data_IF_275807953245
#
_entry.id   IF_275807953245
#
_cell.length_a   1.000
_cell.length_b   1.000
_cell.length_c   1.000
_cell.angle_alpha   90.00
_cell.angle_beta   90.00
_cell.angle_gamma   90.00
#
_symmetry.space_group_name_H-M   'P 1'
#
loop_
_entity.id
_entity.type
_entity.pdbx_description
1 polymer ?
#
# COMPACT_ATOMS: atom_id res chain seq x y z
N UNK A 1 -17.64 2.30 6.22
CA UNK A 1 -16.68 1.47 6.94
C UNK A 1 -15.48 0.39 5.96
N UNK A 2 -14.74 0.97 5.78
CA UNK A 2 -13.75 0.05 4.85
C UNK A 2 -13.67 -1.64 5.22
N UNK A 3 -13.59 -2.39 4.26
CA UNK A 3 -13.92 -4.21 4.62
C UNK A 3 -12.54 -4.68 4.63
N UNK A 4 -12.12 -4.46 6.11
CA UNK A 4 -10.62 -4.89 5.78
C UNK A 4 -10.36 -6.03 5.67
N UNK A 5 -11.00 -7.36 6.01
CA UNK A 5 -10.98 -8.60 5.58
C UNK A 5 -10.81 -8.69 3.99
N UNK A 6 -11.49 -8.25 3.38
CA UNK A 6 -11.56 -8.38 2.11
C UNK A 6 -10.60 -7.47 1.39
N UNK A 7 -9.97 -6.78 1.43
CA UNK A 7 -8.99 -6.04 1.78
C UNK A 7 -7.47 -6.88 1.26
N UNK A 8 -7.31 -7.60 2.62
CA UNK A 8 -6.31 -8.56 3.23
C UNK A 8 -6.17 -9.68 2.29
N UNK A 9 -7.73 -10.18 1.54
CA UNK A 9 -8.06 -11.29 1.17
C UNK A 9 -7.60 -11.23 -0.29
N UNK A 10 -7.49 -9.66 -0.91
CA UNK A 10 -7.43 -9.20 -2.13
C UNK A 10 -6.05 -8.66 -2.04
N UNK A 11 -5.04 -8.72 -1.07
CA UNK A 11 -3.41 -7.86 -1.19
C UNK A 11 -3.04 -8.61 -2.34
N UNK A 12 -1.94 -8.44 -2.80
CA UNK A 12 -0.58 -9.13 -3.78
C UNK A 12 0.24 -9.14 -2.62
N UNK A 13 0.45 -8.54 -1.54
CA UNK A 13 1.49 -8.58 -0.39
C UNK A 13 1.18 -7.53 1.25
N UNK A 14 1.41 -8.24 1.96
CA UNK A 14 0.78 -7.24 3.57
C UNK A 14 1.92 -7.41 4.17
N UNK A 15 2.42 -6.51 4.39
CA UNK A 15 3.50 -5.84 5.15
C UNK A 15 3.29 -4.98 6.33
N UNK A 16 3.80 -5.97 7.76
CA UNK A 16 3.61 -4.77 9.11
C UNK A 16 2.65 -4.11 9.17
N UNK A 17 1.34 -4.89 8.62
CA UNK A 17 0.00 -4.41 8.59
C UNK A 17 -0.33 -3.45 7.19
N UNK A 18 0.39 -3.31 6.19
CA UNK A 18 0.26 -2.32 5.40
C UNK A 18 -0.25 -3.59 4.17
N UNK A 19 -1.11 -3.77 3.52
CA UNK A 19 -1.84 -4.34 2.18
C UNK A 19 -1.78 -3.44 0.96
N UNK A 20 -0.76 -4.33 0.24
CA UNK A 20 -0.82 -3.78 -1.24
C UNK A 20 -1.03 -4.53 -1.95
N UNK A 21 -2.29 -3.77 -2.69
CA UNK A 21 -3.39 -4.49 -3.95
C UNK A 21 -2.97 -3.80 -5.42
N UNK A 22 -2.76 -4.33 -6.05
CA UNK A 22 -2.51 -3.93 -7.29
C UNK A 22 -3.40 -2.96 -8.19
N UNK A 23 -3.71 -1.47 -8.91
CA UNK A 23 -4.15 -0.89 -9.79
C UNK A 23 -3.59 -0.49 -10.73
N UNK A 24 -4.72 -0.11 -11.31
CA UNK A 24 -4.07 0.58 -13.08
C UNK A 24 -2.47 1.15 -13.26
N UNK A 25 -2.20 1.67 -12.39
CA UNK A 25 -1.61 3.00 -11.72
C UNK A 25 -0.16 2.22 -11.34
N UNK A 26 -0.33 1.19 -10.38
CA UNK A 26 0.72 0.75 -9.73
C UNK A 26 0.22 -0.25 -8.58
N UNK A 27 0.38 0.61 -7.06
CA UNK A 27 -0.13 -0.16 -5.82
C UNK A 27 -1.23 1.04 -5.35
N UNK A 28 -2.05 0.46 -4.87
CA UNK A 28 -3.06 0.96 -3.67
C UNK A 28 -2.49 0.30 -2.72
N UNK A 29 -1.91 1.04 -1.78
CA UNK A 29 -2.00 0.44 -0.40
C UNK A 29 -2.41 1.12 0.71
N UNK A 30 -3.16 0.29 1.54
CA UNK A 30 -3.89 0.57 3.01
C UNK A 30 -3.37 0.17 4.52
N UNK A 31 -3.64 1.07 5.39
CA UNK A 31 -3.23 0.46 6.56
C UNK A 31 -4.54 -0.69 7.03
N UNK A 32 -4.35 -1.73 7.28
CA UNK A 32 -5.37 -2.44 8.09
C UNK A 32 -5.88 -1.93 9.82
N UNK A 33 -4.80 -1.62 10.02
CA UNK A 33 -5.10 -1.26 11.70
C UNK A 33 -5.59 0.47 11.88
N UNK A 34 -5.42 1.17 10.35
CA UNK A 34 -6.03 2.45 10.50
C UNK A 34 -6.51 3.05 9.16
N UNK A 35 -7.72 2.18 8.83
CA UNK A 35 -8.72 2.14 7.47
C UNK A 35 -8.88 3.68 6.54
N UNK A 36 -8.61 4.45 7.50
CA UNK A 36 -8.49 5.87 6.85
C UNK A 36 -7.47 6.33 6.24
N UNK A 37 -6.03 5.58 6.34
CA UNK A 37 -4.71 5.57 5.87
C UNK A 37 -4.48 5.44 5.00
N UNK A 38 -4.26 5.59 3.73
CA UNK A 38 -4.14 4.82 2.41
C UNK A 38 -2.95 5.46 2.05
N UNK A 39 -2.18 5.37 1.04
CA UNK A 39 -1.68 5.83 -0.29
C UNK A 39 -1.70 4.92 -1.51
N UNK A 40 -1.67 5.55 -2.81
CA UNK A 40 -1.74 5.09 -4.09
C UNK A 40 -0.09 5.31 -4.52
N UNK A 41 1.02 4.34 -4.82
CA UNK A 41 2.12 4.64 -5.20
C UNK A 41 1.58 3.99 -6.92
N UNK A 42 2.64 4.49 -7.86
CA UNK A 42 2.90 4.66 -9.10
C UNK A 42 3.64 3.30 -9.17
N UNK A 43 4.14 2.47 -10.16
CA UNK A 43 4.97 1.59 -10.38
C UNK A 43 6.12 1.97 -10.32
N UNK A 44 7.32 3.09 -10.23
CA UNK A 44 8.18 3.53 -10.05
C UNK A 44 8.23 4.28 -8.51
N UNK A 45 7.31 4.12 -7.88
CA UNK A 45 7.58 4.04 -6.36
C UNK A 45 6.69 5.48 -5.95
N UNK A 46 6.64 6.76 -6.95
CA UNK A 46 6.16 8.11 -6.73
C UNK A 46 4.61 7.85 -6.26
N UNK A 47 4.83 9.10 -5.40
CA UNK A 47 3.00 9.12 -4.49
C UNK A 47 1.89 9.65 -5.77
N UNK A 48 1.00 9.17 -6.11
CA UNK A 48 -0.21 9.34 -6.64
C UNK A 48 -1.16 10.20 -5.63
N UNK A 49 -1.53 9.49 -4.79
CA UNK A 49 -2.66 9.84 -3.59
C UNK A 49 -2.16 9.49 -2.27
N UNK A 50 -2.88 10.51 -1.03
CA UNK A 50 -2.52 9.78 0.19
C UNK A 50 -3.35 10.45 0.69
N UNK A 51 -3.68 10.00 2.19
CA UNK A 51 -4.33 10.55 3.34
C UNK A 51 -3.29 10.46 4.62
N UNK A 52 -1.82 9.72 4.10
CA UNK A 52 -0.75 9.45 5.29
C UNK A 52 0.09 10.66 5.29
N UNK A 53 0.34 10.72 6.49
CA UNK A 53 1.36 12.06 6.54
C UNK A 53 2.79 11.64 6.45
N UNK A 54 3.56 12.62 5.88
CA UNK A 54 5.20 12.58 5.47
C UNK A 54 5.71 11.52 6.07
N UNK A 55 5.57 10.97 7.68
CA UNK A 55 6.40 9.67 7.96
C UNK A 55 5.87 8.67 7.79
N UNK A 56 4.39 8.53 7.66
CA UNK A 56 3.56 7.16 6.98
C UNK A 56 3.82 6.87 6.16
N UNK A 57 4.01 7.87 5.11
CA UNK A 57 4.53 8.08 3.27
C UNK A 57 6.15 7.10 3.53
N UNK A 58 6.92 7.88 4.35
CA UNK A 58 8.41 7.22 4.03
C UNK A 58 7.76 5.82 4.32
N UNK A 59 7.56 5.16 5.62
CA UNK A 59 8.00 3.79 6.00
C UNK A 59 7.23 2.93 4.53
N UNK A 60 5.58 3.56 4.05
CA UNK A 60 5.49 2.40 3.04
C UNK A 60 5.90 2.40 1.93
N UNK A 61 6.71 3.91 1.40
CA UNK A 61 7.92 3.52 0.40
C UNK A 61 8.69 2.51 1.29
N UNK A 62 9.31 3.12 1.85
CA UNK A 62 10.77 1.94 2.55
C UNK A 62 10.11 0.41 2.53
N UNK A 63 8.49 0.24 3.20
CA UNK A 63 8.14 -1.24 2.75
C UNK A 63 8.06 -1.62 1.28
N UNK A 64 7.75 -0.21 0.55
CA UNK A 64 7.18 -0.87 -1.52
C UNK A 64 8.40 -1.26 -1.49
N UNK A 65 9.82 -0.45 -1.39
CA UNK A 65 11.36 -0.62 -1.97
C UNK A 65 11.91 -1.94 -1.71
N UNK A 66 11.61 -2.01 -0.53
CA UNK A 66 12.20 -3.75 0.11
C UNK A 66 11.84 -4.48 -0.49
N UNK A 67 10.40 -4.84 -0.67
CA UNK A 67 9.76 -5.72 -0.69
C UNK A 67 9.37 -6.06 -2.33
N UNK A 68 9.71 -5.06 -3.24
CA UNK A 68 8.98 -5.18 -5.10
C UNK A 68 9.21 -6.19 -5.82
N UNK A 69 10.14 -6.75 -5.45
CA UNK A 69 10.35 -8.24 -6.03
C UNK A 69 9.36 -9.28 -6.29
N UNK A 70 8.50 -8.79 -4.84
CA UNK A 70 7.35 -10.09 -4.70
C UNK A 70 6.12 -9.60 -5.29
N UNK A 71 5.78 -8.24 -5.36
CA UNK A 71 5.02 -7.72 -6.37
C UNK A 71 5.19 -7.40 -8.00
N UNK A 72 6.20 -7.69 -8.30
CA UNK A 72 6.09 -8.00 -9.98
C UNK A 72 6.58 -9.41 -10.00
N UNK A 73 5.85 -9.87 -10.97
CA UNK A 73 5.33 -11.10 -12.08
C UNK A 73 6.28 -10.41 -13.32
#
# INVERSE_FOLDING_TARGET
MTDVLKVADGAEMIVNGYAFTKCEEGYQILNLNRPDKAIVLSVDGETLETTMDDIEIQIVKDYYNGNKKYLEE
#
